data_IF_967159575751
#
_entry.id   IF_967159575751
#
_cell.length_a   1.000
_cell.length_b   1.000
_cell.length_c   1.000
_cell.angle_alpha   90.00
_cell.angle_beta   90.00
_cell.angle_gamma   90.00
#
_symmetry.space_group_name_H-M   'P 1'
#
loop_
_entity.id
_entity.type
_entity.pdbx_description
1 polymer ?
#
# COMPACT_ATOMS: atom_id res chain seq x y z
N UNK A 1 5.23 -4.49 -5.91
CA UNK A 1 5.03 -5.17 -4.93
C UNK A 1 5.01 -4.21 -3.25
N UNK A 2 4.12 -3.93 -2.80
CA UNK A 2 4.43 -2.72 -1.85
C UNK A 2 4.67 -3.51 -0.52
N UNK A 3 5.75 -2.97 0.45
CA UNK A 3 5.68 -3.80 1.46
C UNK A 3 5.52 -2.03 2.63
N UNK A 4 5.16 -2.82 3.96
CA UNK A 4 5.61 -1.34 4.76
C UNK A 4 5.81 -1.90 6.20
N UNK A 5 6.21 -1.24 6.33
CA UNK A 5 7.17 -1.53 8.19
C UNK A 5 6.34 -0.95 8.77
N UNK A 6 5.63 -2.05 10.19
CA UNK A 6 4.77 -1.41 11.22
C UNK A 6 5.39 -1.92 12.48
N UNK A 7 5.29 -1.50 13.55
CA UNK A 7 5.98 -1.45 14.94
C UNK A 7 7.52 -2.62 14.44
N UNK A 8 8.42 -1.91 13.54
CA UNK A 8 9.99 -2.70 13.13
C UNK A 8 9.50 -4.04 12.46
N UNK A 9 8.21 -4.40 11.67
CA UNK A 9 8.17 -5.28 11.10
C UNK A 9 7.34 -5.55 9.57
N UNK A 10 8.51 -5.74 8.78
CA UNK A 10 8.06 -5.31 7.63
C UNK A 10 7.15 -6.66 6.77
N UNK A 11 5.67 -6.05 6.51
CA UNK A 11 4.55 -7.02 5.46
C UNK A 11 4.06 -6.16 4.49
N UNK A 12 3.03 -6.73 3.75
CA UNK A 12 2.98 -6.42 2.48
C UNK A 12 1.47 -5.71 2.70
N UNK A 13 1.25 -5.25 1.31
CA UNK A 13 -0.43 -4.94 1.58
C UNK A 13 -1.28 -5.93 0.99
N UNK A 14 -2.40 -5.88 1.21
CA UNK A 14 -3.37 -7.14 0.41
C UNK A 14 -3.34 -7.37 -1.03
N UNK A 15 -3.50 -8.27 -1.53
CA UNK A 15 -3.11 -8.80 -3.18
C UNK A 15 -3.92 -8.50 -3.88
N UNK A 16 -5.35 -8.13 -3.50
CA UNK A 16 -6.46 -8.67 -4.02
C UNK A 16 -6.43 -7.62 -5.19
N UNK A 17 -7.26 -7.47 -6.22
CA UNK A 17 -7.39 -6.45 -7.18
C UNK A 17 -8.27 -5.09 -6.66
N UNK A 18 -8.70 -4.75 -5.39
CA UNK A 18 -9.65 -3.92 -5.09
C UNK A 18 -8.94 -3.72 -3.28
N UNK A 19 -8.10 -4.45 -3.08
CA UNK A 19 -7.26 -4.09 -1.70
C UNK A 19 -6.22 -2.75 -1.96
N UNK A 20 -5.87 -2.35 -3.21
CA UNK A 20 -5.13 -1.44 -3.60
C UNK A 20 -5.09 -0.66 -5.10
N UNK A 21 -4.76 1.04 -5.46
CA UNK A 21 -5.22 1.57 -6.11
C UNK A 21 -3.54 2.26 -6.63
N UNK A 22 -4.17 2.80 -7.91
CA UNK A 22 -3.13 3.84 -8.61
C UNK A 22 -2.93 4.78 -7.65
N UNK A 23 -3.84 5.28 -7.29
CA UNK A 23 -3.67 6.21 -6.42
C UNK A 23 -2.61 6.20 -4.85
N UNK A 24 -2.70 5.36 -4.47
CA UNK A 24 -1.96 4.54 -3.51
C UNK A 24 -0.35 4.22 -4.10
N UNK A 25 -0.35 3.24 -5.36
CA UNK A 25 1.09 3.95 -5.73
C UNK A 25 1.82 5.05 -5.79
N UNK A 26 0.50 6.16 -6.15
CA UNK A 26 1.41 7.55 -6.43
C UNK A 26 1.74 8.23 -5.03
N UNK A 27 1.03 7.64 -3.48
CA UNK A 27 1.52 8.03 -2.50
C UNK A 27 2.89 7.68 -2.06
N UNK A 28 2.99 6.31 -2.35
CA UNK A 28 4.12 5.50 -2.18
C UNK A 28 5.47 5.94 -2.87
N UNK A 29 5.05 6.21 -4.11
CA UNK A 29 6.02 6.80 -4.88
C UNK A 29 6.91 8.10 -4.53
N UNK A 30 5.79 9.10 -3.95
CA UNK A 30 5.92 10.14 -3.43
C UNK A 30 6.42 10.04 -1.78
N UNK A 31 6.38 9.22 -1.18
CA UNK A 31 6.92 9.11 0.13
C UNK A 31 8.10 8.39 -0.17
N UNK A 32 8.64 7.71 -1.33
CA UNK A 32 10.58 7.38 -1.69
C UNK A 32 10.75 7.87 -2.42
N UNK A 33 10.28 9.16 -2.50
CA UNK A 33 10.84 9.94 -3.83
C UNK A 33 11.10 10.14 -5.14
N UNK A 34 10.24 8.59 -6.05
CA UNK A 34 9.62 8.57 -7.41
C UNK A 34 9.32 9.58 -7.98
N UNK A 35 8.82 9.52 -9.33
CA UNK A 35 8.12 10.68 -10.00
C UNK A 35 6.70 10.07 -9.73
N UNK A 36 5.61 10.83 -9.63
CA UNK A 36 4.01 10.26 -9.52
C UNK A 36 3.54 10.11 -10.74
N UNK A 37 3.66 10.99 -11.43
CA UNK A 37 3.22 10.83 -13.60
C UNK A 37 3.26 9.47 -14.09
N UNK A 38 2.20 8.81 -13.89
CA UNK A 38 2.05 7.64 -14.68
C UNK A 38 2.48 6.45 -14.36
N UNK A 39 2.28 6.86 -12.55
CA UNK A 39 2.43 5.53 -11.49
C UNK A 39 1.58 4.68 -11.83
N UNK A 40 1.46 3.23 -11.88
CA UNK A 40 0.49 2.31 -12.39
C UNK A 40 0.81 1.43 -10.94
N UNK A 41 -0.12 0.97 -10.04
CA UNK A 41 -0.21 -0.20 -9.56
C UNK A 41 -0.31 -1.12 -10.73
N UNK A 42 0.37 -2.33 -10.19
CA UNK A 42 0.39 -3.42 -10.95
C UNK A 42 0.77 -4.82 -9.35
N UNK A 43 -0.69 -5.71 -9.35
CA UNK A 43 -0.66 -7.01 -8.70
C UNK A 43 0.74 -7.50 -8.92
N UNK A 44 1.61 -7.67 -8.57
CA UNK A 44 3.42 -8.61 -8.31
C UNK A 44 2.47 -9.65 -7.12
N UNK A 45 2.76 -10.66 -7.36
CA UNK A 45 2.28 -12.16 -7.02
C UNK A 45 3.65 -12.13 -5.84
N UNK A 46 3.37 -12.57 -4.73
CA UNK A 46 4.13 -13.18 -4.22
C UNK A 46 4.37 -12.08 -2.79
N UNK A 47 4.73 -12.28 -1.59
CA UNK A 47 5.57 -11.30 -0.49
C UNK A 47 5.67 -12.27 0.29
N UNK A 48 6.46 -11.62 1.93
CA UNK A 48 6.68 -12.89 3.00
C UNK A 48 6.63 -11.97 3.84
N UNK A 49 6.13 -12.53 5.41
CA UNK A 49 5.80 -11.45 6.19
C UNK A 49 3.76 -11.50 6.13
N UNK A 50 3.61 -10.57 7.52
CA UNK A 50 2.10 -10.13 7.90
C UNK A 50 1.79 -9.32 6.72
N UNK A 51 0.11 -9.81 6.24
CA UNK A 51 -0.78 -8.42 5.76
C UNK A 51 -0.72 -7.25 6.72
N UNK A 52 -0.24 -6.06 6.01
CA UNK A 52 -0.90 -5.17 7.30
C UNK A 52 -1.86 -4.05 6.92
N UNK A 53 -1.81 -4.15 5.72
CA UNK A 53 -3.30 -3.01 5.18
C UNK A 53 -4.06 -4.09 3.82
N UNK A 54 -5.56 -3.45 4.01
CA UNK A 54 -6.13 -3.91 3.38
C UNK A 54 -7.09 -2.62 3.14
N UNK A 55 -7.96 -3.11 2.08
CA UNK A 55 -8.78 -2.02 1.77
C UNK A 55 -7.99 -0.30 1.57
N UNK A 56 -6.70 -0.17 1.21
CA UNK A 56 -5.91 0.94 1.00
C UNK A 56 -6.41 2.16 0.31
N UNK A 57 -7.26 3.22 0.39
CA UNK A 57 -8.05 3.97 -0.12
C UNK A 57 -7.75 5.57 -0.14
N UNK A 58 -6.31 5.26 -0.68
CA UNK A 58 -5.88 6.74 -1.09
C UNK A 58 -6.37 7.76 -2.26
N UNK A 59 -6.93 8.94 -1.32
CA UNK A 59 -6.57 10.17 -2.69
C UNK A 59 -5.27 10.52 -3.57
N UNK A 60 -4.70 9.92 -3.13
CA UNK A 60 -3.32 10.61 -4.23
C UNK A 60 -2.52 11.92 -3.58
N UNK A 61 -3.17 12.53 -2.67
CA UNK A 61 -2.14 13.59 -1.91
C UNK A 61 -1.79 13.50 -0.94
N UNK A 62 -1.55 12.06 0.08
CA UNK A 62 -1.07 11.72 1.12
C UNK A 62 0.26 11.50 0.68
N UNK A 63 0.75 12.31 2.34
CA UNK A 63 2.50 11.93 2.05
C UNK A 63 3.00 11.03 2.37
N UNK A 64 2.02 10.01 2.96
CA UNK A 64 2.75 8.71 3.20
C UNK A 64 1.33 7.53 3.41
N UNK A 65 1.75 6.35 3.06
CA UNK A 65 0.56 5.21 3.06
C UNK A 65 -0.10 5.07 4.09
N UNK A 66 0.58 5.72 4.91
CA UNK A 66 0.01 5.12 6.63
C UNK A 66 -1.01 6.08 6.65
N UNK A 67 -1.06 7.56 5.64
CA UNK A 67 -2.15 8.56 5.93
C UNK A 67 -3.35 8.24 5.74
N UNK A 68 -3.43 7.08 4.67
CA UNK A 68 -4.62 6.91 3.71
C UNK A 68 -5.29 6.04 5.31
N UNK A 69 -6.94 6.16 4.40
CA UNK A 69 -7.84 5.52 4.77
C UNK A 69 -7.16 3.93 4.30
N UNK A 70 -7.50 3.03 5.55
CA UNK A 70 -7.65 0.86 5.57
C UNK A 70 -8.22 0.83 6.84
N UNK A 71 -8.04 -0.83 6.16
CA UNK A 71 -9.49 -1.16 7.19
C UNK A 71 -8.75 -1.16 8.99
N UNK A 72 -7.74 -1.42 8.93
CA UNK A 72 -6.98 -1.29 10.23
C UNK A 72 -5.56 -2.16 10.23
N UNK A 73 -4.32 -2.14 10.83
CA UNK A 73 -3.12 -2.99 11.04
C UNK A 73 -3.54 -4.33 11.04
N UNK A 74 -3.28 -4.93 10.40
CA UNK A 74 -3.48 -6.51 10.14
C UNK A 74 -4.94 -7.21 10.00
N UNK A 75 -5.67 -5.99 9.99
CA UNK A 75 -7.22 -6.44 9.61
C UNK A 75 -7.30 -6.57 8.40
N UNK A 76 -7.69 -7.66 7.58
CA UNK A 76 -7.03 -8.00 6.20
C UNK A 76 -8.56 -9.27 6.14
N UNK A 77 -9.18 -9.16 4.80
CA UNK A 77 -9.82 -10.55 4.76
C UNK A 77 -8.94 -11.05 3.29
N UNK A 78 -7.60 -11.41 3.90
CA UNK A 78 -6.99 -12.11 2.72
C UNK A 78 -6.40 -13.30 3.56
#
# INVERSE_FOLDING_TARGET
RVEVDHEGTWGTVCGYSDAFSDAGAQVVCRQVGCPTEGVQWKKLGGGSGPIWMDYVDCTGAEQTLQTCPFAGWGDHEC
#
